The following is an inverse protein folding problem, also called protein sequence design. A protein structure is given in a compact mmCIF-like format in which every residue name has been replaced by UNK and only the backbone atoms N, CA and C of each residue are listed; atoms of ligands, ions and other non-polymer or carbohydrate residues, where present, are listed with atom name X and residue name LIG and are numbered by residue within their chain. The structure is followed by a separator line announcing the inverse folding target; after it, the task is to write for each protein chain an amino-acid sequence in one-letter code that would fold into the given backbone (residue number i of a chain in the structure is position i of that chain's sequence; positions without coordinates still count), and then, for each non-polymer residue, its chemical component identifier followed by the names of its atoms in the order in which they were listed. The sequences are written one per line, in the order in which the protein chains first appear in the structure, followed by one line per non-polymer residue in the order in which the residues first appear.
data_IF_145105889040
#
_entry.id   IF_145105889040
#
_cell.length_a   1.000
_cell.length_b   1.000
_cell.length_c   1.000
_cell.angle_alpha   90.00
_cell.angle_beta   90.00
_cell.angle_gamma   90.00
#
_symmetry.space_group_name_H-M   'P 1'
#
loop_
_entity.id
_entity.type
_entity.pdbx_description
1 polymer ?
#
# COMPACT_ATOMS: atom_id res chain seq x y z
N UNK A 1 -0.80 -13.58 -8.54
CA UNK A 1 -0.30 -12.05 -8.24
C UNK A 1 1.22 -12.42 -7.06
N UNK A 2 2.20 -11.38 -7.43
CA UNK A 2 3.64 -11.71 -6.87
C UNK A 2 2.95 -11.17 -5.57
N UNK A 3 2.98 -11.66 -4.45
CA UNK A 3 2.66 -10.42 -3.13
C UNK A 3 3.63 -9.56 -2.98
N UNK A 4 2.84 -7.95 -2.70
CA UNK A 4 3.27 -6.75 -2.21
C UNK A 4 4.26 -6.86 -1.80
N UNK A 5 4.60 -7.98 -0.77
CA UNK A 5 5.44 -8.17 -0.14
C UNK A 5 6.69 -8.07 -0.31
N UNK A 6 7.23 -8.69 -1.65
CA UNK A 6 8.30 -8.45 -2.62
C UNK A 6 8.62 -7.28 -2.96
N UNK A 7 8.10 -6.15 -2.72
CA UNK A 7 8.73 -4.89 -3.34
C UNK A 7 9.27 -4.01 -2.07
N UNK A 8 8.65 -4.02 -0.88
CA UNK A 8 9.32 -2.93 -0.15
C UNK A 8 10.64 -3.23 0.57
N UNK A 9 10.81 -4.31 0.86
CA UNK A 9 11.31 -4.95 1.86
C UNK A 9 12.97 -4.87 2.02
N UNK A 10 13.31 -4.59 0.60
CA UNK A 10 15.23 -4.30 0.19
C UNK A 10 15.35 -3.47 0.63
N UNK A 11 14.29 -2.17 0.70
CA UNK A 11 14.71 -0.32 0.91
C UNK A 11 14.85 -0.11 2.34
N UNK A 12 14.14 -0.55 3.22
CA UNK A 12 13.73 -0.15 4.56
C UNK A 12 12.81 0.46 4.67
N UNK A 13 11.72 0.21 3.37
CA UNK A 13 10.20 1.00 3.75
C UNK A 13 9.11 0.20 3.96
N UNK A 14 8.44 1.00 4.75
CA UNK A 14 7.37 0.07 5.83
C UNK A 14 5.80 0.53 5.00
N UNK A 15 5.89 1.44 4.42
CA UNK A 15 4.45 2.00 3.89
C UNK A 15 4.69 1.94 2.29
N UNK A 16 3.94 1.79 1.39
CA UNK A 16 3.91 2.24 0.02
C UNK A 16 2.66 2.40 -0.28
N UNK A 17 2.32 2.99 -1.79
CA UNK A 17 1.26 2.86 -2.62
C UNK A 17 1.48 2.40 -4.30
N UNK A 18 0.91 1.34 -4.45
CA UNK A 18 0.96 0.57 -5.52
C UNK A 18 -0.01 1.12 -6.96
N UNK A 19 0.46 1.17 -7.65
CA UNK A 19 -0.57 2.00 -9.05
C UNK A 19 -0.85 0.81 -9.71
N UNK A 20 -1.67 0.07 -9.90
CA UNK A 20 -2.38 -0.82 -11.31
C UNK A 20 -3.63 -0.62 -12.16
N UNK A 21 -3.30 -0.75 -13.26
CA UNK A 21 -4.91 -0.95 -14.33
C UNK A 21 -5.08 -2.40 -14.29
N UNK A 22 -6.62 -3.14 -14.51
CA UNK A 22 -6.95 -4.39 -15.21
C UNK A 22 -7.30 -3.78 -16.33
N UNK A 23 -6.49 -4.76 -17.44
CA UNK A 23 -6.65 -5.11 -18.67
C UNK A 23 -8.33 -5.31 -18.84
N UNK A 24 -8.87 -5.07 -20.25
CA UNK A 24 -10.00 -5.77 -21.11
C UNK A 24 -10.34 -7.03 -20.69
N UNK A 25 -9.18 -7.66 -20.82
CA UNK A 25 -8.84 -9.47 -20.85
C UNK A 25 -8.40 -9.81 -19.38
N UNK A 26 -8.18 -8.92 -18.21
CA UNK A 26 -8.36 -9.21 -17.17
C UNK A 26 -6.60 -9.67 -16.45
N UNK A 27 -5.69 -9.16 -17.44
CA UNK A 27 -4.74 -8.78 -16.91
C UNK A 27 -4.00 -7.93 -16.20
N UNK A 28 -3.42 -7.97 -15.28
CA UNK A 28 -2.76 -6.99 -14.41
C UNK A 28 -1.63 -6.10 -14.66
N UNK A 29 -1.63 -4.47 -14.80
CA UNK A 29 -0.32 -3.78 -15.41
C UNK A 29 0.09 -3.33 -14.43
N UNK A 30 1.31 -3.11 -13.79
CA UNK A 30 2.07 -2.18 -12.63
C UNK A 30 2.54 -1.25 -13.73
N UNK A 31 1.70 -0.06 -12.43
CA UNK A 31 2.74 1.18 -13.19
C UNK A 31 3.35 2.10 -12.55
N UNK A 32 3.37 2.44 -11.31
CA UNK A 32 4.84 2.73 -10.50
C UNK A 32 4.27 2.66 -8.49
N UNK A 33 5.96 2.50 -8.02
CA UNK A 33 5.70 2.02 -6.85
C UNK A 33 5.57 4.01 -6.43
N UNK A 34 4.90 4.44 -5.51
CA UNK A 34 4.85 5.73 -4.91
C UNK A 34 5.42 5.37 -3.16
N UNK A 35 6.30 5.61 -2.47
CA UNK A 35 6.81 5.56 -1.22
C UNK A 35 6.19 6.25 -0.41
N UNK A 36 5.81 7.59 -0.60
CA UNK A 36 5.03 8.08 0.09
C UNK A 36 3.77 8.92 -0.43
N UNK A 37 2.94 7.87 -0.99
CA UNK A 37 1.75 7.95 -1.55
C UNK A 37 0.70 8.73 -0.92
N UNK A 38 -0.48 9.65 -1.68
CA UNK A 38 -1.16 9.74 -0.49
C UNK A 38 -2.38 8.57 -0.95
N UNK A 39 -2.69 8.49 0.50
CA UNK A 39 -3.82 6.98 0.86
C UNK A 39 -5.09 7.61 1.53
N UNK A 40 -5.40 8.82 2.47
CA UNK A 40 -6.49 9.13 2.67
C UNK A 40 -7.71 9.42 2.52
N UNK A 41 -7.75 9.69 0.78
CA UNK A 41 -9.36 9.39 -0.28
C UNK A 41 -9.40 7.57 -0.51
N UNK A 42 -8.00 7.09 -0.34
CA UNK A 42 -8.65 5.21 -0.28
C UNK A 42 -9.85 5.00 0.95
N UNK A 43 -9.11 5.61 2.29
CA UNK A 43 -9.73 4.97 3.49
C UNK A 43 -11.05 6.14 4.15
N UNK A 44 -11.33 6.90 3.05
CA UNK A 44 -12.51 7.59 3.12
C UNK A 44 -13.42 6.96 1.90
N UNK A 45 -13.21 6.36 0.97
CA UNK A 45 -14.13 5.83 0.04
C UNK A 45 -14.28 4.45 0.58
N UNK A 46 -13.08 3.51 1.23
CA UNK A 46 -13.34 2.20 1.51
C UNK A 46 -13.74 1.94 2.79
N UNK A 47 -13.54 3.03 4.00
CA UNK A 47 -13.75 2.27 5.23
C UNK A 47 -12.57 1.71 5.69
N UNK A 48 -11.41 1.46 5.15
CA UNK A 48 -10.54 0.99 5.57
C UNK A 48 -9.35 1.28 6.50
N UNK A 49 -9.24 0.61 7.43
CA UNK A 49 -8.12 1.64 8.53
C UNK A 49 -6.88 1.44 8.44
N UNK A 50 -6.22 2.57 7.37
CA UNK A 50 -5.06 2.82 7.24
C UNK A 50 -4.62 3.80 7.79
N UNK A 51 -5.45 4.67 8.53
CA UNK A 51 -4.83 6.11 9.41
C UNK A 51 -4.33 4.81 10.70
N UNK A 52 -4.94 3.87 11.62
CA UNK A 52 -5.21 3.23 12.60
C UNK A 52 -3.95 2.51 12.54
N UNK A 53 -3.63 1.52 11.26
CA UNK A 53 -2.62 0.67 10.63
C UNK A 53 -0.89 1.64 10.90
N UNK A 54 -1.01 2.74 10.65
CA UNK A 54 -0.26 3.83 10.63
C UNK A 54 0.24 4.33 11.94
N UNK A 55 -0.71 4.65 12.50
CA UNK A 55 -0.54 5.27 14.23
C UNK A 55 -0.45 3.85 15.03
N UNK A 56 -0.97 2.78 14.48
CA UNK A 56 -0.16 1.44 15.27
C UNK A 56 1.21 1.29 15.23
N UNK A 57 1.40 1.55 13.74
CA UNK A 57 2.95 1.15 13.51
C UNK A 57 4.65 2.00 14.01
N UNK A 58 3.79 3.55 13.78
CA UNK A 58 4.57 4.55 14.40
C UNK A 58 4.45 4.30 16.64
N UNK A 59 3.40 3.87 16.88
CA UNK A 59 3.40 3.65 18.22
C UNK A 59 5.16 2.62 18.71
N UNK A 60 5.10 2.36 17.58
CA UNK A 60 5.62 0.70 17.58
C UNK A 60 5.27 -0.76 17.97
N UNK A 61 5.41 -1.66 18.06
CA UNK A 61 5.38 -2.93 18.33
C UNK A 61 4.87 -2.61 20.01
N UNK A 62 3.23 -2.47 20.46
CA UNK A 62 3.66 -3.17 22.00
C UNK A 62 3.87 -4.55 21.74
N UNK A 63 4.82 -5.27 22.51
CA UNK A 63 4.76 -6.35 22.92
C UNK A 63 3.36 -6.59 24.03
#
# INVERSE_FOLDING_TARGET
MPTARLLGGARGIVFESFDFAVTPDGEWVFFENNSAGTWAWVEYRTGLPITAAHADYLRGATE
#
